data_IF_068192887181
#
_entry.id   IF_068192887181
#
_cell.length_a   1.000
_cell.length_b   1.000
_cell.length_c   1.000
_cell.angle_alpha   90.00
_cell.angle_beta   90.00
_cell.angle_gamma   90.00
#
_symmetry.space_group_name_H-M   'P 1'
#
loop_
_entity.id
_entity.type
_entity.pdbx_description
1 polymer ?
#
# COMPACT_ATOMS: atom_id res chain seq x y z
N UNK A 1 1.21 17.97 22.26
CA UNK A 1 1.42 19.05 20.90
C UNK A 1 0.47 18.80 19.68
N UNK A 2 -0.11 20.40 19.73
CA UNK A 2 -1.39 20.53 18.83
C UNK A 2 -0.77 20.54 16.98
N UNK A 3 -1.65 19.72 16.69
CA UNK A 3 -1.11 19.87 15.19
C UNK A 3 -2.27 21.05 14.49
N UNK A 4 -1.80 21.46 13.56
CA UNK A 4 -2.22 22.35 12.51
C UNK A 4 -3.52 21.78 12.37
N UNK A 5 -4.85 22.61 12.14
CA UNK A 5 -5.94 22.28 11.96
C UNK A 5 -6.15 21.60 10.24
N UNK A 6 -5.58 22.61 9.23
CA UNK A 6 -4.93 21.76 8.19
C UNK A 6 -4.52 20.73 7.92
N UNK A 7 -3.33 20.15 8.50
CA UNK A 7 -3.15 19.43 8.84
C UNK A 7 -3.68 17.83 9.20
N UNK A 8 -4.75 18.46 9.93
CA UNK A 8 -5.77 17.36 10.68
C UNK A 8 -6.49 16.74 9.98
N UNK A 9 -7.04 18.10 9.53
CA UNK A 9 -8.03 17.72 8.18
C UNK A 9 -7.66 16.82 7.51
N UNK A 10 -6.76 16.71 6.85
CA UNK A 10 -6.17 16.22 5.39
C UNK A 10 -6.06 14.41 5.60
N UNK A 11 -5.18 14.75 7.09
CA UNK A 11 -4.58 13.04 8.04
C UNK A 11 -6.19 12.17 8.23
N UNK A 12 -6.89 13.13 8.40
CA UNK A 12 -8.37 12.27 8.84
C UNK A 12 -8.80 11.75 7.22
N UNK A 13 -8.86 12.74 6.35
CA UNK A 13 -9.09 12.31 4.95
C UNK A 13 -8.39 10.90 4.70
N UNK A 14 -7.36 11.15 4.65
CA UNK A 14 -6.00 10.05 4.17
C UNK A 14 -6.32 9.03 5.16
N UNK A 15 -6.75 8.98 6.13
CA UNK A 15 -6.68 7.44 6.94
C UNK A 15 -7.92 6.60 6.32
N UNK A 16 -9.10 7.71 6.45
CA UNK A 16 -10.22 6.88 5.39
C UNK A 16 -10.11 6.19 4.23
N UNK A 17 -9.20 7.05 3.39
CA UNK A 17 -8.60 6.20 1.93
C UNK A 17 -7.79 5.08 2.33
N UNK A 18 -6.62 5.22 3.11
CA UNK A 18 -6.26 4.33 3.09
C UNK A 18 -7.10 2.94 4.11
N UNK A 19 -7.69 3.12 4.65
CA UNK A 19 -8.71 1.94 5.54
C UNK A 19 -9.31 1.51 4.30
N UNK A 20 -9.82 2.09 3.12
CA UNK A 20 -11.21 2.19 2.03
C UNK A 20 -9.97 1.24 1.34
N UNK A 21 -8.95 1.87 1.03
CA UNK A 21 -8.02 1.00 -0.50
C UNK A 21 -7.42 -0.36 0.47
N UNK A 22 -7.09 -0.35 1.80
CA UNK A 22 -6.81 -1.56 2.24
C UNK A 22 -8.03 -2.83 2.59
N UNK A 23 -9.21 -2.43 2.38
CA UNK A 23 -10.36 -3.21 2.19
C UNK A 23 -10.28 -3.38 0.88
N UNK A 24 -10.18 -2.80 -0.59
CA UNK A 24 -10.04 -2.86 -1.21
C UNK A 24 -8.79 -4.06 -1.95
N UNK A 25 -8.02 -3.76 -1.68
CA UNK A 25 -6.94 -4.71 -1.65
C UNK A 25 -7.19 -6.05 -1.08
N UNK A 26 -7.13 -6.02 -0.10
CA UNK A 26 -7.58 -7.35 0.57
C UNK A 26 -8.68 -8.49 -0.20
N UNK A 27 -9.68 -7.40 -0.46
CA UNK A 27 -10.87 -8.12 -1.00
C UNK A 27 -10.51 -8.41 -2.26
N UNK A 28 -9.65 -8.15 -3.24
CA UNK A 28 -9.48 -8.50 -4.20
C UNK A 28 -8.36 -9.40 -4.13
N UNK A 29 -7.30 -9.32 -3.23
CA UNK A 29 -6.39 -10.35 -2.89
C UNK A 29 -7.28 -11.88 -2.81
N UNK A 30 -8.01 -11.67 -1.90
CA UNK A 30 -8.87 -13.06 -1.52
C UNK A 30 -9.61 -13.23 -3.29
N UNK A 31 -9.86 -12.55 -3.83
CA UNK A 31 -10.62 -12.86 -5.55
C UNK A 31 -9.83 -13.71 -6.30
N UNK A 32 -8.28 -13.01 -6.52
CA UNK A 32 -7.84 -13.35 -7.28
C UNK A 32 -6.91 -14.81 -6.76
N UNK A 33 -6.19 -14.81 -5.67
CA UNK A 33 -5.98 -15.99 -5.14
C UNK A 33 -6.40 -17.03 -4.57
N UNK A 34 -7.63 -16.55 -3.68
CA UNK A 34 -8.43 -17.61 -3.05
C UNK A 34 -8.75 -18.16 -4.45
N UNK A 35 -9.82 -17.71 -5.87
CA UNK A 35 -10.08 -18.49 -6.85
C UNK A 35 -9.49 -19.71 -7.18
N UNK A 36 -7.81 -19.40 -7.19
CA UNK A 36 -6.89 -20.26 -7.45
C UNK A 36 -6.78 -21.48 -7.07
N UNK A 37 -7.61 -21.87 -6.12
CA UNK A 37 -7.63 -22.81 -5.01
C UNK A 37 -9.05 -23.57 -5.40
N UNK A 38 -9.83 -23.04 -5.57
CA UNK A 38 -11.32 -23.76 -5.89
C UNK A 38 -11.06 -24.85 -7.14
N UNK A 39 -12.13 -25.64 -7.23
CA UNK A 39 -12.49 -26.51 -8.21
C UNK A 39 -13.13 -25.71 -9.29
N UNK A 40 -13.58 -24.21 -9.49
CA UNK A 40 -14.03 -23.52 -10.33
C UNK A 40 -13.08 -22.50 -10.97
N UNK A 41 -12.39 -22.85 -11.73
CA UNK A 41 -11.39 -21.53 -12.28
C UNK A 41 -12.43 -20.56 -12.86
N UNK A 42 -11.68 -19.45 -12.53
CA UNK A 42 -12.58 -18.03 -13.22
C UNK A 42 -12.30 -18.05 -14.67
N UNK A 43 -13.37 -17.72 -15.68
CA UNK A 43 -13.56 -17.47 -16.89
C UNK A 43 -12.03 -16.30 -16.82
N UNK A 44 -11.42 -16.77 -18.32
CA UNK A 44 -10.33 -15.95 -18.75
C UNK A 44 -10.48 -14.17 -18.53
N UNK A 45 -11.57 -13.70 -18.89
CA UNK A 45 -11.70 -12.27 -18.95
C UNK A 45 -11.56 -11.70 -17.64
N UNK A 46 -12.92 -12.51 -16.70
CA UNK A 46 -13.08 -12.01 -15.22
C UNK A 46 -11.69 -12.17 -14.45
N UNK A 47 -10.63 -13.47 -15.04
CA UNK A 47 -9.72 -13.81 -14.01
C UNK A 47 -8.22 -11.81 -14.73
N UNK A 48 -8.44 -11.41 -16.11
CA UNK A 48 -8.26 -10.15 -16.57
C UNK A 48 -8.20 -9.24 -15.50
N UNK A 49 -10.12 -9.16 -15.60
CA UNK A 49 -10.24 -8.50 -14.17
C UNK A 49 -9.98 -7.85 -13.39
N UNK A 50 -9.58 -9.51 -12.47
CA UNK A 50 -9.15 -9.24 -11.06
C UNK A 50 -8.03 -8.92 -11.10
N UNK A 51 -7.32 -9.26 -12.00
CA UNK A 51 -5.07 -8.93 -12.23
C UNK A 51 -5.52 -7.50 -12.43
N UNK A 52 -6.34 -7.16 -13.36
CA UNK A 52 -5.65 -5.33 -13.78
C UNK A 52 -6.51 -4.60 -12.03
N UNK A 53 -7.51 -5.50 -11.42
CA UNK A 53 -7.61 -5.10 -10.00
C UNK A 53 -7.16 -5.09 -9.30
N UNK A 54 -5.93 -5.93 -8.87
CA UNK A 54 -4.62 -6.25 -7.76
C UNK A 54 -3.45 -5.44 -8.34
N UNK A 55 -3.70 -5.23 -9.68
CA UNK A 55 -2.29 -4.63 -9.63
C UNK A 55 -2.27 -3.09 -9.37
N UNK A 56 -3.80 -2.79 -9.78
CA UNK A 56 -4.10 -0.96 -9.37
C UNK A 56 -3.96 -0.41 -8.03
N UNK A 57 -5.15 -1.58 -7.29
CA UNK A 57 -5.27 -1.83 -5.93
C UNK A 57 -3.95 -1.68 -4.88
N UNK A 58 -3.10 -2.52 -5.52
CA UNK A 58 -1.42 -2.87 -4.99
C UNK A 58 -1.49 -1.35 -4.85
N UNK A 59 -0.72 -1.07 -5.88
CA UNK A 59 0.15 0.31 -7.06
C UNK A 59 -0.84 1.42 -5.82
N UNK A 60 -1.93 1.47 -6.02
CA UNK A 60 -2.45 2.91 -4.93
C UNK A 60 -2.70 2.85 -3.87
N UNK A 61 -2.79 1.79 -2.95
CA UNK A 61 -2.51 1.48 -1.69
C UNK A 61 -0.96 2.15 -1.27
N UNK A 62 -0.40 1.71 -2.06
CA UNK A 62 1.20 1.70 -1.82
C UNK A 62 1.82 3.37 -1.83
N UNK A 63 1.16 3.78 -2.91
CA UNK A 63 1.76 5.34 -3.39
C UNK A 63 0.82 6.18 -2.34
N UNK A 64 -0.35 6.15 -2.00
CA UNK A 64 -1.25 6.62 -0.67
C UNK A 64 -0.57 6.76 0.33
N UNK A 65 -0.04 5.41 0.78
CA UNK A 65 0.74 5.11 2.28
C UNK A 65 1.86 6.07 1.87
N UNK A 66 3.13 5.74 1.05
CA UNK A 66 4.04 6.32 1.26
C UNK A 66 4.72 7.74 0.53
N UNK A 67 3.57 8.05 -0.51
CA UNK A 67 3.78 9.17 -1.12
C UNK A 67 2.82 10.64 -0.55
N UNK A 68 1.77 10.51 0.13
CA UNK A 68 0.90 11.47 0.41
C UNK A 68 0.56 11.02 1.93
N UNK A 69 0.72 9.74 2.79
CA UNK A 69 0.26 10.04 4.56
C UNK A 69 1.23 10.01 4.95
N UNK A 70 2.42 9.34 4.54
CA UNK A 70 3.85 9.44 5.68
C UNK A 70 4.28 10.94 5.76
N UNK A 71 4.51 11.54 4.36
CA UNK A 71 4.97 12.98 4.72
C UNK A 71 4.59 14.11 5.00
N UNK A 72 3.03 13.68 5.31
CA UNK A 72 2.32 14.42 6.26
C UNK A 72 2.45 14.06 8.02
N UNK A 73 2.44 12.94 7.78
CA UNK A 73 2.50 11.95 9.09
C UNK A 73 3.76 12.55 9.79
N UNK A 74 4.35 12.78 8.58
CA UNK A 74 6.02 12.95 9.58
C UNK A 74 5.95 14.53 9.46
N UNK A 75 5.85 15.43 9.01
CA UNK A 75 5.44 17.01 9.14
C UNK A 75 4.06 17.01 10.21
N UNK A 76 3.29 16.18 10.92
CA UNK A 76 2.55 16.22 12.02
C UNK A 76 3.49 16.06 13.20
N UNK A 77 4.42 14.90 12.91
CA UNK A 77 4.89 14.86 14.31
C UNK A 77 6.90 15.41 14.60
N UNK A 78 6.66 16.76 13.47
CA UNK A 78 7.33 17.83 13.74
C UNK A 78 9.08 17.17 12.83
N UNK A 79 9.00 16.12 11.93
CA UNK A 79 9.36 16.14 10.94
C UNK A 79 9.84 16.93 10.14
N UNK A 80 11.05 17.19 9.77
CA UNK A 80 10.86 18.07 8.20
C UNK A 80 10.67 16.58 6.75
N UNK A 81 9.76 16.43 5.77
CA UNK A 81 9.91 15.67 4.97
C UNK A 81 10.25 15.78 4.06
N UNK A 82 11.69 14.91 3.24
CA UNK A 82 12.60 14.84 2.11
C UNK A 82 12.08 14.40 1.28
N UNK A 83 13.05 13.43 0.32
CA UNK A 83 13.19 12.54 -0.93
C UNK A 83 12.75 11.24 -0.15
N UNK A 84 12.05 10.23 -0.79
CA UNK A 84 11.35 9.60 -0.80
C UNK A 84 11.75 8.38 0.39
N UNK A 85 12.89 8.33 -0.11
CA UNK A 85 14.12 6.66 0.59
C UNK A 85 14.15 8.01 1.38
N UNK A 86 14.67 8.62 2.14
CA UNK A 86 14.72 9.67 3.29
C UNK A 86 13.69 9.88 4.43
N UNK A 87 12.18 9.92 3.74
CA UNK A 87 11.18 9.47 4.60
C UNK A 87 11.08 8.21 5.07
N UNK A 88 11.43 7.41 3.72
CA UNK A 88 11.15 6.13 4.63
C UNK A 88 12.37 5.38 5.49
N UNK A 89 13.23 5.77 5.55
CA UNK A 89 14.15 5.69 6.56
C UNK A 89 14.18 6.19 7.61
N UNK A 90 13.68 7.35 7.82
CA UNK A 90 12.44 8.36 8.68
C UNK A 90 11.92 7.59 9.82
N UNK A 91 10.82 7.04 8.51
CA UNK A 91 9.70 6.00 8.87
C UNK A 91 10.04 4.76 9.74
N UNK A 92 11.03 4.36 9.15
CA UNK A 92 11.70 3.12 10.02
C UNK A 92 12.51 3.67 11.63
N UNK A 93 13.17 4.14 11.46
CA UNK A 93 13.55 4.64 12.68
C UNK A 93 12.63 5.55 13.48
N UNK A 94 11.51 5.61 13.31
CA UNK A 94 10.32 6.03 14.24
C UNK A 94 9.31 5.04 14.55
N UNK A 95 9.57 3.73 13.97
CA UNK A 95 8.73 2.45 14.03
C UNK A 95 7.42 2.47 13.62
N UNK A 96 7.42 3.54 12.08
CA UNK A 96 6.15 3.33 11.86
C UNK A 96 6.18 2.64 10.80
N UNK A 97 7.04 2.07 9.95
CA UNK A 97 7.84 1.00 9.07
C UNK A 97 8.52 0.42 9.89
N UNK A 98 8.20 -1.34 9.10
CA UNK A 98 9.26 -1.77 9.87
C UNK A 98 10.83 -2.20 9.04
N UNK A 99 10.60 -1.79 7.55
CA UNK A 99 11.53 -2.23 6.84
C UNK A 99 11.82 -0.95 5.80
N UNK A 100 12.59 0.09 5.44
CA UNK A 100 12.47 0.39 4.37
C UNK A 100 13.10 0.02 3.20
N UNK A 101 13.63 -0.93 3.25
CA UNK A 101 14.47 -1.82 2.55
C UNK A 101 13.18 -2.85 1.84
N UNK A 102 12.10 -3.27 2.57
CA UNK A 102 11.07 -3.73 2.50
C UNK A 102 10.06 -2.93 1.32
N UNK A 103 10.11 -2.10 1.82
CA UNK A 103 8.89 -0.79 1.15
C UNK A 103 9.72 -1.23 -0.10
N UNK A 104 10.74 -0.79 -0.37
CA UNK A 104 11.28 -0.60 -1.51
C UNK A 104 11.31 -1.23 -2.90
N UNK A 105 11.75 -2.76 -2.00
CA UNK A 105 11.25 -4.04 -3.13
C UNK A 105 9.83 -4.29 -3.21
N UNK A 106 9.00 -4.15 -2.75
CA UNK A 106 7.26 -3.39 -2.55
C UNK A 106 7.06 -2.62 -3.80
N UNK A 107 7.82 -1.71 -3.74
CA UNK A 107 7.78 -0.81 -4.69
C UNK A 107 8.56 -0.90 -6.62
N UNK A 108 9.51 -1.50 -5.89
CA UNK A 108 10.23 -2.06 -7.35
C UNK A 108 9.26 -3.62 -8.12
N UNK A 109 8.46 -3.77 -7.30
CA UNK A 109 7.71 -4.83 -7.64
C UNK A 109 6.29 -4.46 -8.70
N UNK A 110 5.49 -3.45 -7.97
CA UNK A 110 4.73 -2.65 -7.52
C UNK A 110 5.03 -1.80 -9.76
N UNK A 111 6.06 -1.59 -10.20
CA UNK A 111 6.60 -1.41 -11.02
C UNK A 111 6.57 -2.03 -12.08
N UNK A 112 7.54 -3.23 -11.38
CA UNK A 112 7.46 -4.51 -12.76
C UNK A 112 5.90 -4.63 -12.99
N UNK A 113 5.10 -4.88 -12.24
CA UNK A 113 3.51 -5.51 -12.42
C UNK A 113 3.12 -4.67 -13.43
N UNK A 114 3.23 -3.04 -13.59
CA UNK A 114 2.55 -2.01 -14.23
C UNK A 114 3.22 -1.97 -15.65
N UNK A 115 4.57 -2.48 -15.66
CA UNK A 115 5.08 -2.38 -16.95
C UNK A 115 5.14 -3.51 -17.97
N UNK A 116 4.98 -4.89 -17.08
CA UNK A 116 5.17 -6.17 -17.51
C UNK A 116 3.81 -6.89 -17.56
N UNK A 117 2.46 -6.04 -17.04
CA UNK A 117 1.00 -6.17 -17.54
C UNK A 117 0.94 -7.13 -18.98
N UNK A 118 1.64 -6.56 -20.23
CA UNK A 118 0.55 -6.50 -21.25
C UNK A 118 2.16 -7.55 -22.40
N UNK A 119 3.05 -7.56 -21.49
CA UNK A 119 4.46 -7.81 -22.45
C UNK A 119 5.16 -9.14 -22.34
N UNK A 120 5.19 -9.97 -20.80
CA UNK A 120 5.33 -10.94 -20.86
C UNK A 120 4.78 -11.58 -19.48
N UNK A 121 3.85 -12.83 -19.64
CA UNK A 121 2.72 -13.41 -18.56
C UNK A 121 3.76 -14.33 -17.75
N UNK A 122 4.78 -14.68 -18.06
CA UNK A 122 6.00 -15.32 -17.01
C UNK A 122 6.15 -14.11 -16.29
N UNK A 123 6.56 -13.47 -16.28
CA UNK A 123 7.24 -12.22 -15.41
C UNK A 123 6.25 -11.48 -14.55
N UNK A 124 5.00 -11.22 -15.36
CA UNK A 124 3.47 -11.04 -14.36
C UNK A 124 3.57 -12.14 -13.48
N UNK A 125 3.52 -12.92 -14.15
CA UNK A 125 2.70 -14.10 -12.82
C UNK A 125 3.62 -14.29 -11.72
N UNK A 126 4.88 -14.02 -11.94
CA UNK A 126 5.71 -14.16 -11.03
C UNK A 126 6.11 -13.03 -9.87
N UNK A 127 5.63 -11.59 -10.76
CA UNK A 127 5.49 -10.70 -9.83
C UNK A 127 4.22 -10.29 -9.06
N UNK A 128 2.95 -10.82 -10.02
CA UNK A 128 1.56 -11.40 -9.17
C UNK A 128 2.12 -12.19 -7.56
N UNK A 129 2.54 -13.12 -7.82
CA UNK A 129 2.93 -14.24 -6.69
C UNK A 129 3.68 -13.56 -5.59
N UNK A 130 4.77 -13.08 -5.72
CA UNK A 130 5.38 -12.24 -5.03
C UNK A 130 4.35 -10.91 -4.25
N UNK A 131 3.59 -9.97 -5.17
CA UNK A 131 2.72 -9.29 -4.68
C UNK A 131 2.31 -9.59 -3.78
N UNK A 132 1.34 -11.05 -3.96
CA UNK A 132 0.38 -11.74 -2.92
C UNK A 132 0.95 -12.05 -2.00
N UNK A 133 2.20 -12.20 -1.39
CA UNK A 133 3.52 -12.35 -0.47
C UNK A 133 3.03 -11.28 0.38
N UNK A 134 3.43 -10.20 -0.57
CA UNK A 134 3.31 -8.51 0.45
C UNK A 134 2.61 -7.92 0.95
N UNK A 135 1.35 -8.40 0.32
CA UNK A 135 -0.05 -7.97 0.66
C UNK A 135 -0.20 -7.70 2.84
N UNK A 136 0.30 -8.68 3.07
CA UNK A 136 0.06 -8.56 4.43
C UNK A 136 0.81 -7.63 5.16
N UNK A 137 2.64 -7.37 4.41
CA UNK A 137 2.94 -6.35 5.51
C UNK A 137 2.42 -4.94 4.86
N UNK A 138 2.45 -4.71 3.56
CA UNK A 138 1.93 -3.51 2.86
C UNK A 138 0.62 -2.94 3.47
N UNK A 139 0.06 -3.96 3.72
CA UNK A 139 -1.72 -3.64 4.44
C UNK A 139 -1.37 -3.61 6.30
N UNK A 140 -0.54 -4.07 6.95
CA UNK A 140 0.30 -3.75 7.72
C UNK A 140 0.99 -2.46 8.34
N UNK A 141 1.40 -2.16 7.76
CA UNK A 141 2.56 -0.66 7.32
C UNK A 141 1.22 0.47 7.27
N UNK A 142 0.13 0.07 6.40
CA UNK A 142 -0.83 1.15 6.49
C UNK A 142 -1.51 1.46 7.54
N UNK A 143 -1.96 0.29 7.91
CA UNK A 143 -3.17 0.21 9.50
C UNK A 143 -2.15 0.60 10.64
N UNK A 144 -0.61 0.22 10.14
CA UNK A 144 0.57 0.91 11.45
C UNK A 144 0.43 2.47 11.65
N UNK A 145 0.17 2.50 10.37
CA UNK A 145 0.00 4.43 10.44
C UNK A 145 -0.98 4.91 10.33
N UNK A 146 -2.07 4.94 10.16
CA UNK A 146 -3.43 4.87 10.83
C UNK A 146 -3.53 5.09 12.12
N UNK A 147 -3.05 3.49 12.38
CA UNK A 147 -3.06 3.75 14.13
C UNK A 147 -2.68 4.80 15.01
N UNK A 148 -1.18 5.09 14.95
CA UNK A 148 -0.44 6.14 15.40
C UNK A 148 -1.19 7.37 15.37
N UNK A 149 -1.53 7.83 13.96
CA UNK A 149 -2.38 9.08 13.91
C UNK A 149 -3.90 8.76 14.40
N UNK A 150 -4.62 8.01 14.70
CA UNK A 150 -5.73 7.77 15.81
C UNK A 150 -5.66 7.99 17.13
N UNK A 151 -4.06 7.07 17.30
CA UNK A 151 -4.19 7.20 18.72
C UNK A 151 -3.66 8.65 19.51
N UNK A 152 -3.00 9.07 18.51
CA UNK A 152 -2.62 10.64 18.85
C UNK A 152 -3.76 11.81 18.54
N UNK A 153 -4.93 11.41 18.78
CA UNK A 153 -5.90 12.27 18.67
C UNK A 153 -6.06 13.17 17.21
N UNK A 154 -5.56 12.67 16.16
CA UNK A 154 -5.51 13.48 15.09
C UNK A 154 -6.21 12.78 13.95
N UNK A 155 -7.21 11.82 14.21
CA UNK A 155 -8.20 11.35 13.89
C UNK A 155 -9.30 10.04 14.02
#
# INVERSE_FOLDING_TARGET
>A
MTVEPKIALRLQFLVRVVRNECQHLLTTDQRLFGSLSTLEPAAPLDLAERVEAFVGRFGRLQDTVGDKLLPLLLAALGEKPSAAIDNLDRAERLELLTSADEWMTMRNLRNQMVHEYVEDPVVLTSALQTGHVFVPALVAAANKMCAEIERRGWA
#
